data_IF_613032039971
#
_entry.id   IF_613032039971
#
_cell.length_a   1.000
_cell.length_b   1.000
_cell.length_c   1.000
_cell.angle_alpha   90.00
_cell.angle_beta   90.00
_cell.angle_gamma   90.00
#
_symmetry.space_group_name_H-M   'P 1'
#
loop_
_entity.id
_entity.type
_entity.pdbx_description
1 polymer ?
#
# COMPACT_ATOMS: atom_id res chain seq x y z
N UNK A 1 -14.62 -19.51 19.03
CA UNK A 1 -15.01 -19.11 18.17
C UNK A 1 -14.00 -17.63 17.79
N UNK A 2 -13.81 -18.37 16.31
CA UNK A 2 -12.87 -17.32 15.93
C UNK A 2 -13.17 -15.77 15.21
N UNK A 3 -12.65 -15.11 16.24
CA UNK A 3 -13.38 -13.59 15.67
C UNK A 3 -12.55 -13.36 14.32
N UNK A 4 -13.29 -13.49 13.53
CA UNK A 4 -12.41 -12.91 12.28
C UNK A 4 -12.59 -11.66 11.84
N UNK A 5 -11.30 -10.95 12.10
CA UNK A 5 -11.06 -9.40 12.28
C UNK A 5 -11.42 -9.00 10.49
N UNK A 6 -11.41 -8.00 10.67
CA UNK A 6 -11.83 -7.44 9.16
C UNK A 6 -10.74 -6.96 8.47
N UNK A 7 -10.29 -7.07 6.89
CA UNK A 7 -9.05 -7.20 6.28
C UNK A 7 -9.26 -6.28 5.61
N UNK A 8 -7.89 -5.33 5.36
CA UNK A 8 -7.72 -4.02 4.17
C UNK A 8 -7.43 -4.30 2.96
N UNK A 9 -8.13 -4.11 1.91
CA UNK A 9 -8.00 -4.70 0.57
C UNK A 9 -7.70 -3.19 -0.34
N UNK A 10 -6.04 -3.86 -0.15
CA UNK A 10 -5.07 -2.55 -0.95
C UNK A 10 -5.53 -1.67 -2.33
N UNK A 11 -6.17 -2.45 -3.41
CA UNK A 11 -6.62 -2.30 -4.07
C UNK A 11 -7.99 -1.01 -3.94
N UNK A 12 -8.68 -1.49 -3.47
CA UNK A 12 -10.00 -0.67 -2.72
C UNK A 12 -9.43 0.70 -1.74
N UNK A 13 -8.28 0.60 -1.46
CA UNK A 13 -7.82 1.72 -0.82
C UNK A 13 -6.81 2.49 -1.78
N UNK A 14 -6.37 1.95 -3.10
CA UNK A 14 -5.76 2.87 -4.10
C UNK A 14 -6.92 3.61 -4.79
N UNK A 15 -8.07 3.03 -5.25
CA UNK A 15 -9.44 3.47 -5.70
C UNK A 15 -9.94 4.57 -5.03
N UNK A 16 -10.19 4.13 -3.53
CA UNK A 16 -10.45 5.58 -2.49
C UNK A 16 -9.81 6.77 -2.91
N UNK A 17 -8.45 6.44 -2.33
CA UNK A 17 -7.29 7.69 -2.80
C UNK A 17 -7.12 8.61 -4.28
N UNK A 18 -7.34 7.31 -5.33
CA UNK A 18 -7.66 7.86 -6.54
C UNK A 18 -8.84 8.94 -6.64
N UNK A 19 -10.14 8.70 -6.33
CA UNK A 19 -11.43 9.48 -6.46
C UNK A 19 -11.32 10.31 -5.43
N UNK A 20 -10.74 10.60 -4.62
CA UNK A 20 -10.30 11.97 -3.92
C UNK A 20 -9.46 12.71 -4.57
N UNK A 21 -8.73 12.18 -5.61
CA UNK A 21 -7.18 13.03 -6.15
C UNK A 21 -7.73 13.14 -7.65
N UNK A 22 -8.97 12.86 -8.11
CA UNK A 22 -9.32 12.85 -9.45
C UNK A 22 -9.45 13.88 -9.84
N UNK A 23 -9.98 15.38 -8.73
CA UNK A 23 -11.01 16.69 -8.96
C UNK A 23 -9.73 17.60 -9.92
N UNK A 24 -8.26 17.17 -9.53
CA UNK A 24 -7.27 18.21 -10.17
C UNK A 24 -6.39 17.81 -10.93
N UNK A 25 -6.99 16.51 -11.91
CA UNK A 25 -5.62 16.19 -12.99
C UNK A 25 -6.48 15.54 -14.06
N UNK A 26 -7.64 15.86 -14.58
CA UNK A 26 -8.38 15.38 -16.01
C UNK A 26 -7.81 16.28 -17.24
N UNK A 27 -6.73 17.19 -17.35
CA UNK A 27 -5.80 17.83 -17.98
C UNK A 27 -4.57 17.74 -18.43
N UNK A 28 -4.10 16.71 -17.60
CA UNK A 28 -2.83 16.16 -17.96
C UNK A 28 -2.76 14.93 -18.68
N UNK A 29 -3.72 14.02 -18.81
CA UNK A 29 -4.09 12.17 -19.52
C UNK A 29 -3.93 12.92 -20.77
N UNK A 30 -4.39 14.04 -21.41
CA UNK A 30 -4.57 14.53 -22.78
C UNK A 30 -3.01 14.18 -23.81
N UNK A 31 -2.05 14.73 -22.94
CA UNK A 31 -1.22 14.53 -23.60
C UNK A 31 -0.41 13.41 -23.87
N UNK A 32 -0.97 11.95 -23.08
CA UNK A 32 0.17 10.82 -23.48
C UNK A 32 -0.55 10.19 -24.74
N UNK A 33 0.39 10.63 -25.51
CA UNK A 33 -0.08 9.95 -27.27
C UNK A 33 -0.46 8.55 -27.56
N UNK A 34 -0.32 7.81 -26.15
CA UNK A 34 -0.76 6.09 -26.61
C UNK A 34 -2.32 6.10 -26.48
N UNK A 35 -2.98 4.77 -26.78
CA UNK A 35 -3.84 4.93 -26.88
C UNK A 35 -5.00 3.90 -25.62
N UNK A 36 -4.69 4.94 -23.85
CA UNK A 36 -5.19 5.09 -23.19
C UNK A 36 -6.78 5.08 -23.28
N UNK A 37 -7.24 5.18 -24.35
CA UNK A 37 -8.80 4.97 -24.74
C UNK A 37 -8.86 3.70 -24.74
N UNK A 38 -8.05 2.35 -24.70
CA UNK A 38 -8.60 0.96 -24.58
C UNK A 38 -8.08 0.31 -23.22
N UNK A 39 -7.58 1.33 -21.98
CA UNK A 39 -6.99 0.87 -21.08
C UNK A 39 -8.20 1.58 -20.16
N UNK A 40 -8.47 0.40 -19.20
CA UNK A 40 -9.46 0.33 -18.24
C UNK A 40 -9.28 1.34 -16.83
N UNK A 41 -9.52 2.88 -17.33
CA UNK A 41 -9.45 4.03 -16.00
C UNK A 41 -9.33 3.35 -14.64
N UNK A 42 -9.87 2.52 -14.08
CA UNK A 42 -9.97 2.19 -12.57
C UNK A 42 -8.67 1.46 -12.52
N UNK A 43 -8.32 1.04 -13.29
CA UNK A 43 -6.38 -0.02 -13.14
C UNK A 43 -5.20 0.90 -13.14
N UNK A 44 -5.77 2.40 -13.71
CA UNK A 44 -4.49 3.26 -14.17
C UNK A 44 -4.36 4.29 -12.51
N UNK A 45 -2.84 4.41 -12.08
CA UNK A 45 -2.87 5.10 -11.09
C UNK A 45 -1.55 6.22 -11.03
N UNK A 46 -1.51 7.08 -10.53
CA UNK A 46 -0.65 8.10 -10.69
C UNK A 46 0.75 7.41 -9.35
N UNK A 47 1.91 8.03 -9.55
CA UNK A 47 2.63 7.50 -8.53
C UNK A 47 2.52 8.35 -7.08
N UNK A 48 2.15 9.23 -7.33
CA UNK A 48 1.60 10.07 -5.71
C UNK A 48 0.21 9.30 -5.36
N UNK A 49 -0.59 8.68 -5.77
CA UNK A 49 -1.57 8.09 -5.10
C UNK A 49 -0.83 6.21 -4.48
N UNK A 50 0.30 5.80 -5.45
CA UNK A 50 0.11 4.94 -5.02
C UNK A 50 1.51 4.59 -3.68
N UNK A 51 2.39 5.82 -4.14
CA UNK A 51 3.09 6.94 -2.70
C UNK A 51 2.38 6.87 -1.51
N UNK A 52 1.55 7.59 -1.49
CA UNK A 52 0.49 7.66 -0.26
C UNK A 52 0.37 6.08 0.19
N UNK A 53 -0.45 5.47 -0.51
CA UNK A 53 -0.82 3.83 0.03
C UNK A 53 0.66 3.19 0.70
N UNK A 54 1.60 3.65 0.27
CA UNK A 54 2.91 2.83 0.25
C UNK A 54 3.03 3.53 2.06
N UNK A 55 3.24 4.44 2.16
CA UNK A 55 3.51 5.45 3.49
C UNK A 55 2.36 5.27 4.24
N UNK A 56 0.96 4.95 3.85
CA UNK A 56 -0.12 4.54 4.92
C UNK A 56 -0.04 3.61 5.42
N UNK A 57 0.67 2.50 4.59
CA UNK A 57 0.46 1.06 5.19
C UNK A 57 2.12 0.69 5.00
N UNK A 58 2.77 1.27 5.23
CA UNK A 58 4.43 0.99 4.92
C UNK A 58 4.74 -0.12 3.84
N UNK A 59 4.49 -0.09 3.05
CA UNK A 59 4.60 -0.89 1.76
C UNK A 59 5.61 -0.66 1.28
N UNK A 60 6.29 -1.26 -0.02
CA UNK A 60 7.92 -1.15 -0.67
C UNK A 60 6.84 -1.17 -2.12
N UNK A 61 7.49 -0.26 -3.07
CA UNK A 61 7.09 -0.73 -4.40
C UNK A 61 8.20 -0.34 -5.52
N UNK A 62 9.11 -1.56 -5.62
CA UNK A 62 10.01 -2.30 -6.29
C UNK A 62 9.66 -2.66 -7.26
N UNK A 63 11.02 -2.96 -8.03
CA UNK A 63 11.27 -3.66 -9.43
C UNK A 63 10.90 -5.33 -8.79
N UNK A 64 10.14 -5.43 -10.03
CA UNK A 64 9.84 -7.04 -9.82
C UNK A 64 10.80 -8.26 -9.65
N UNK A 65 11.74 -7.77 -10.18
CA UNK A 65 13.37 -8.76 -10.18
C UNK A 65 13.45 -8.96 -8.23
N UNK A 66 13.06 -7.96 -7.54
CA UNK A 66 13.57 -8.01 -5.79
C UNK A 66 12.55 -8.24 -5.32
N UNK A 67 11.31 -9.00 -5.85
CA UNK A 67 10.44 -9.71 -5.30
C UNK A 67 10.88 -11.53 -5.16
N UNK A 68 10.83 -12.11 -3.89
CA UNK A 68 11.10 -13.13 -3.21
C UNK A 68 10.09 -13.85 -3.32
N UNK A 69 8.71 -13.66 -3.25
CA UNK A 69 7.31 -14.49 -3.55
C UNK A 69 7.63 -15.04 -4.17
N UNK A 70 6.55 -16.11 -4.25
CA UNK A 70 5.55 -16.78 -5.21
C UNK A 70 4.87 -15.71 -6.43
N UNK A 71 4.75 -15.57 -7.72
CA UNK A 71 4.12 -14.99 -8.83
C UNK A 71 3.26 -15.87 -9.18
N UNK A 72 2.19 -15.89 -9.29
CA UNK A 72 1.00 -17.00 -9.66
C UNK A 72 0.49 -16.69 -11.35
N UNK A 73 0.35 -18.30 -11.77
CA UNK A 73 0.65 -18.35 -12.98
C UNK A 73 -0.65 -17.49 -13.82
N UNK A 74 -2.01 -16.94 -12.75
CA UNK A 74 -2.58 -16.31 -13.02
C UNK A 74 -2.22 -15.02 -13.71
N UNK A 75 -1.19 -14.05 -12.49
CA UNK A 75 -0.03 -12.92 -13.02
C UNK A 75 0.05 -13.13 -14.14
N UNK A 76 0.84 -13.91 -14.40
CA UNK A 76 1.23 -14.30 -15.60
C UNK A 76 0.02 -14.23 -17.21
N UNK A 77 -0.60 -14.97 -16.71
CA UNK A 77 -1.69 -14.86 -18.11
C UNK A 77 -2.19 -13.43 -18.22
N UNK A 78 -2.44 -12.92 -16.90
CA UNK A 78 -2.87 -11.34 -17.35
C UNK A 78 -2.08 -10.33 -17.77
N UNK A 79 -0.76 -10.71 -17.50
CA UNK A 79 0.25 -9.99 -18.27
C UNK A 79 0.39 -10.05 -19.43
N UNK A 80 0.34 -11.52 -20.27
CA UNK A 80 0.49 -11.54 -21.90
C UNK A 80 -0.66 -11.11 -22.46
N UNK A 81 -1.67 -10.99 -21.29
CA UNK A 81 -2.95 -10.73 -22.02
C UNK A 81 -2.85 -9.03 -22.37
N UNK A 82 -2.59 -8.46 -21.05
CA UNK A 82 -1.82 -7.12 -21.35
C UNK A 82 -0.97 -6.66 -21.96
N UNK A 83 0.20 -7.29 -22.34
CA UNK A 83 1.08 -7.24 -23.49
C UNK A 83 0.37 -7.56 -25.10
N UNK A 84 -0.23 -8.64 -25.47
CA UNK A 84 -1.10 -8.79 -26.85
C UNK A 84 -2.52 -7.45 -26.97
N UNK A 85 -2.41 -7.05 -25.97
CA UNK A 85 -3.59 -6.14 -26.12
C UNK A 85 -2.80 -4.63 -26.44
N UNK A 86 -1.66 -4.55 -26.18
CA UNK A 86 -0.30 -3.20 -25.73
C UNK A 86 0.81 -3.53 -26.50
N UNK A 87 0.62 -4.51 -28.12
CA UNK A 87 2.55 -4.89 -28.36
C UNK A 87 3.39 -3.99 -28.05
N UNK A 88 3.05 -2.28 -28.46
CA UNK A 88 4.26 -1.53 -28.77
C UNK A 88 4.28 -1.10 -27.79
N UNK A 89 3.88 -1.32 -26.47
CA UNK A 89 3.86 -0.90 -24.88
C UNK A 89 5.63 -1.26 -24.63
N UNK A 90 6.40 -0.77 -24.29
CA UNK A 90 7.62 -0.94 -23.69
C UNK A 90 7.64 -0.22 -22.21
N UNK A 91 7.43 -1.81 -21.18
CA UNK A 91 7.06 -1.22 -19.99
C UNK A 91 7.73 -1.87 -18.86
N UNK A 92 8.14 -1.82 -17.47
CA UNK A 92 8.68 -1.88 -16.52
C UNK A 92 7.68 -2.72 -15.31
N UNK A 93 8.37 -3.69 -14.91
CA UNK A 93 7.08 -4.59 -13.94
C UNK A 93 7.65 -4.28 -12.35
N UNK A 94 6.44 -3.12 -12.04
CA UNK A 94 6.91 -3.39 -10.68
C UNK A 94 6.09 -3.54 -9.21
N UNK A 95 6.00 -4.58 -8.47
CA UNK A 95 5.41 -4.72 -7.21
C UNK A 95 5.14 -3.51 -6.25
N UNK A 96 4.01 -3.84 -5.36
CA UNK A 96 3.88 -2.70 -4.07
C UNK A 96 3.24 -3.88 -3.35
N UNK A 97 4.12 -4.01 -2.23
CA UNK A 97 3.90 -5.23 -1.01
C UNK A 97 4.99 -4.93 0.24
N UNK A 98 4.32 -5.26 0.85
CA UNK A 98 5.13 -5.44 2.71
C UNK A 98 6.47 -5.35 2.02
N UNK A 99 7.35 -4.76 3.16
CA UNK A 99 9.13 -5.10 2.90
C UNK A 99 9.25 -6.59 3.05
N UNK A 100 8.53 -7.36 3.81
CA UNK A 100 8.73 -8.39 4.23
C UNK A 100 8.81 -9.52 3.25
N UNK A 101 8.01 -9.35 1.76
CA UNK A 101 7.63 -10.03 0.95
C UNK A 101 8.80 -9.69 -0.11
N UNK A 102 10.01 -8.99 0.39
CA UNK A 102 11.37 -8.71 -0.62
C UNK A 102 12.54 -9.66 0.31
N UNK A 103 12.03 -9.84 1.24
CA UNK A 103 13.07 -10.63 2.66
C UNK A 103 12.20 -12.12 2.56
N UNK A 104 11.24 -12.36 2.52
CA UNK A 104 10.88 -13.77 3.01
C UNK A 104 9.61 -13.91 1.80
N UNK A 105 9.30 -15.18 1.66
CA UNK A 105 8.00 -15.83 1.37
C UNK A 105 7.17 -15.31 2.09
N UNK A 106 6.15 -14.73 2.17
CA UNK A 106 4.70 -14.16 2.60
C UNK A 106 3.27 -13.82 1.61
N UNK A 107 2.25 -14.13 2.14
CA UNK A 107 1.15 -14.11 1.27
C UNK A 107 0.25 -12.94 1.67
N UNK A 108 0.65 -11.64 1.70
CA UNK A 108 -0.11 -10.46 2.04
C UNK A 108 -0.15 -9.76 0.87
N UNK A 109 -1.18 -9.68 0.11
CA UNK A 109 -1.68 -8.75 -0.88
C UNK A 109 -0.50 -8.05 -1.64
N UNK A 110 0.40 -8.97 -2.45
CA UNK A 110 1.24 -8.25 -3.72
C UNK A 110 0.28 -7.46 -4.87
N UNK A 111 0.92 -6.46 -4.91
CA UNK A 111 0.05 -6.08 -6.46
C UNK A 111 1.07 -5.53 -7.74
N UNK A 112 1.03 -6.05 -8.68
CA UNK A 112 1.68 -6.13 -10.06
C UNK A 112 1.26 -5.24 -11.04
N UNK A 113 2.18 -3.63 -11.10
CA UNK A 113 1.95 -3.33 -11.75
C UNK A 113 2.81 -3.05 -13.22
N UNK A 114 2.25 -2.39 -14.27
CA UNK A 114 3.28 -2.11 -15.37
C UNK A 114 3.35 -1.00 -15.33
N UNK A 115 4.62 -0.36 -15.46
CA UNK A 115 5.01 1.00 -15.93
C UNK A 115 4.68 1.69 -17.32
N UNK A 116 3.79 2.62 -16.88
CA UNK A 116 3.52 3.03 -19.06
C UNK A 116 4.21 4.51 -18.90
N UNK A 117 5.21 4.94 -18.25
CA UNK A 117 5.85 6.29 -18.43
C UNK A 117 4.96 7.69 -17.43
N UNK A 118 6.07 8.86 -17.55
CA UNK A 118 5.26 10.14 -17.02
C UNK A 118 4.70 10.06 -15.66
N UNK A 119 4.76 8.71 -14.62
CA UNK A 119 4.56 8.65 -13.20
C UNK A 119 3.20 8.10 -13.41
N UNK A 120 2.59 6.83 -14.13
CA UNK A 120 1.45 6.35 -14.66
C UNK A 120 1.79 5.35 -14.77
N UNK A 121 1.54 4.60 -13.68
CA UNK A 121 1.35 2.93 -13.48
C UNK A 121 -0.35 2.03 -13.75
N UNK A 122 0.06 1.08 -14.42
CA UNK A 122 -1.26 -0.31 -14.35
C UNK A 122 -1.46 -0.90 -13.50
N UNK A 123 -2.35 -1.22 -12.58
CA UNK A 123 -2.73 -2.44 -11.91
C UNK A 123 -3.01 -3.63 -12.56
N UNK A 124 -2.03 -4.86 -13.29
CA UNK A 124 -2.12 -5.75 -13.90
C UNK A 124 -3.14 -7.05 -13.13
N UNK A 125 -2.64 -7.17 -11.96
CA UNK A 125 -3.01 -8.14 -11.17
C UNK A 125 -2.59 -8.07 -9.71
N UNK A 126 -3.21 -8.58 -8.48
CA UNK A 126 -3.90 -8.73 -7.41
C UNK A 126 -3.37 -9.94 -7.16
N UNK A 127 -3.14 -10.36 -5.58
CA UNK A 127 -2.90 -11.84 -5.27
C UNK A 127 -2.33 -12.16 -3.92
N UNK A 128 -2.58 -12.68 -2.90
CA UNK A 128 -2.55 -13.22 -1.46
C UNK A 128 -4.08 -13.05 -0.60
N UNK A 129 -3.55 -12.33 0.91
CA UNK A 129 -4.24 -12.32 1.52
C UNK A 129 -4.38 -10.98 2.08
N UNK A 130 -5.83 -10.40 2.03
CA UNK A 130 -5.63 -8.85 2.30
C UNK A 130 -4.99 -8.57 3.82
N UNK A 131 -4.66 -7.43 3.80
CA UNK A 131 -3.38 -7.30 4.93
C UNK A 131 -4.49 -6.92 6.14
N UNK A 132 -3.88 -7.03 6.99
CA UNK A 132 -4.71 -7.03 8.01
C UNK A 132 -5.48 -5.54 8.64
N UNK A 133 -6.71 -5.03 8.94
CA UNK A 133 -6.90 -3.62 9.30
C UNK A 133 -6.27 -2.94 10.22
N UNK A 134 -5.94 -3.42 11.48
CA UNK A 134 -4.69 -2.83 12.46
C UNK A 134 -3.71 -2.35 11.52
N UNK A 135 -3.42 -2.65 10.65
CA UNK A 135 -1.50 -2.30 9.74
C UNK A 135 -1.60 -1.02 10.01
N UNK A 136 -2.94 -0.26 9.50
CA UNK A 136 -2.86 1.62 9.40
C UNK A 136 -2.88 1.87 10.45
N UNK A 137 -3.09 1.25 11.55
CA UNK A 137 -3.04 2.32 13.13
C UNK A 137 -1.58 1.65 13.70
N UNK A 138 -1.80 0.54 13.11
CA UNK A 138 -0.15 0.64 14.29
C UNK A 138 1.36 0.78 13.03
N UNK A 139 1.15 1.51 11.70
CA UNK A 139 1.95 2.13 11.24
C UNK A 139 1.61 4.00 11.76
N UNK A 140 1.02 4.27 12.21
CA UNK A 140 0.39 5.32 12.14
C UNK A 140 1.42 6.16 13.49
N UNK A 141 2.01 5.80 14.40
CA UNK A 141 3.16 6.26 14.91
C UNK A 141 4.15 6.69 14.35
N UNK A 142 5.06 5.84 13.33
CA UNK A 142 6.35 5.81 12.86
C UNK A 142 6.02 7.18 11.28
N UNK A 143 4.63 7.27 10.84
CA UNK A 143 4.72 7.73 10.01
C UNK A 143 5.57 9.23 9.56
N UNK A 144 5.48 9.98 10.87
CA UNK A 144 5.70 11.33 11.19
C UNK A 144 6.68 11.66 12.73
N UNK A 145 7.76 12.44 12.92
CA UNK A 145 7.97 12.58 14.13
C UNK A 145 7.01 13.13 14.65
N UNK A 146 6.39 13.97 14.87
CA UNK A 146 5.05 14.43 15.88
C UNK A 146 4.48 13.04 16.09
N UNK A 147 4.25 12.27 15.00
CA UNK A 147 3.40 11.48 15.23
C UNK A 147 3.68 10.36 16.68
N UNK A 148 5.04 10.25 16.39
CA UNK A 148 5.81 9.21 17.62
C UNK A 148 5.63 10.04 19.12
N UNK A 149 5.79 11.45 19.00
CA UNK A 149 6.10 12.35 20.56
C UNK A 149 4.62 12.03 20.35
N UNK A 150 3.57 12.30 19.96
CA UNK A 150 2.11 12.09 20.54
C UNK A 150 1.60 10.69 20.86
N UNK A 151 2.46 9.56 20.42
CA UNK A 151 2.50 8.36 20.40
C UNK A 151 2.92 7.84 22.01
N UNK A 152 3.97 8.43 21.82
CA UNK A 152 4.82 8.56 23.73
C UNK A 152 4.44 8.66 24.39
N UNK A 153 3.84 10.28 24.44
CA UNK A 153 2.94 11.00 25.52
C UNK A 153 1.57 10.22 25.88
N UNK A 154 1.08 9.71 24.66
CA UNK A 154 -0.50 8.64 25.32
C UNK A 154 -0.05 7.95 25.95
N UNK A 155 0.81 6.94 26.08
CA UNK A 155 1.61 5.71 26.67
C UNK A 155 2.04 5.96 27.67
N UNK A 156 2.43 7.68 27.95
CA UNK A 156 3.24 7.70 29.10
C UNK A 156 1.86 8.09 30.12
N UNK A 157 0.84 9.12 29.99
CA UNK A 157 -0.36 8.85 30.34
C UNK A 157 -0.86 7.75 30.65
N UNK A 158 -1.15 6.84 29.99
CA UNK A 158 -1.75 5.90 30.00
C UNK A 158 -0.96 4.64 31.25
N UNK A 159 0.28 4.83 31.58
CA UNK A 159 1.12 3.83 32.15
C UNK A 159 0.97 4.99 33.61
N UNK A 160 0.86 6.42 33.55
CA UNK A 160 1.13 6.65 34.97
C UNK A 160 -0.09 6.68 35.74
N UNK A 161 -1.56 6.38 34.68
CA UNK A 161 -2.69 6.45 35.26
C UNK A 161 -2.79 4.97 35.86
N UNK A 162 -2.44 3.88 35.65
CA UNK A 162 -2.25 2.77 35.85
C UNK A 162 -1.29 2.78 37.43
N UNK A 163 -0.71 3.55 37.30
CA UNK A 163 0.40 3.22 38.88
C UNK A 163 -0.13 3.82 40.01
N UNK A 164 -1.02 2.58 40.70
CA UNK A 164 -1.20 3.38 41.85
C UNK A 164 -1.03 4.05 43.18
N UNK A 165 -1.37 5.22 43.84
CA UNK A 165 -0.34 6.22 44.40
C UNK A 165 -0.06 5.63 45.84
N UNK A 166 -0.50 4.81 46.48
CA UNK A 166 0.56 3.91 47.26
C UNK A 166 1.78 3.91 47.18
N UNK A 167 2.31 3.46 46.03
CA UNK A 167 3.84 3.04 45.67
C UNK A 167 4.53 4.39 46.19
N UNK A 168 4.08 5.80 46.19
CA UNK A 168 5.06 6.97 46.23
C UNK A 168 4.70 7.36 48.02
N UNK A 169 3.49 6.78 48.69
CA UNK A 169 3.39 6.76 50.26
C UNK A 169 4.60 6.22 51.18
N UNK A 170 6.05 6.90 50.89
CA UNK A 170 6.86 6.28 52.05
C UNK A 170 6.14 6.64 52.97
N UNK A 171 5.72 5.65 54.62
CA UNK A 171 5.54 5.94 55.24
C UNK A 171 6.57 6.19 56.53
N UNK A 172 7.26 7.55 56.91
CA UNK A 172 8.28 8.20 57.52
C UNK A 172 7.60 7.48 58.89
N UNK A 173 8.02 6.45 59.36
CA UNK A 173 7.83 6.15 61.06
C UNK A 173 9.27 6.41 61.58
#
# INVERSE_FOLDING_TARGET
>A
MEISLPKTNLQNELLKVKKRSSISKNQQLFNLEYNISKLNSDNLFHVDQIRKICIDYRLRFLDVKLFKGKIPNEAFKKLDEFKNNHPNLNFELRIMAPSKLFELENYDDPLLFASLGDGYYYLIHKWGNDLSFFRKISVWPFKNLVNILIFISIISLLITAMVPGNIFYYENN
#
